data_IF_551984757646
#
_entry.id   IF_551984757646
#
_cell.length_a   1.000
_cell.length_b   1.000
_cell.length_c   1.000
_cell.angle_alpha   90.00
_cell.angle_beta   90.00
_cell.angle_gamma   90.00
#
_symmetry.space_group_name_H-M   'P 1'
#
loop_
_entity.id
_entity.type
_entity.pdbx_description
1 polymer ?
#
# COMPACT_ATOMS: atom_id res chain seq x y z
N UNK A 1 30.94 29.78 -51.10
CA UNK A 1 29.53 30.29 -50.02
C UNK A 1 29.15 29.13 -50.38
N UNK A 2 29.43 28.46 -48.98
CA UNK A 2 28.25 27.48 -48.87
C UNK A 2 28.27 26.35 -47.27
N UNK A 3 28.75 27.21 -46.88
CA UNK A 3 29.00 26.52 -45.30
C UNK A 3 27.59 27.14 -44.11
N UNK A 4 26.70 28.03 -44.67
CA UNK A 4 25.62 28.71 -43.41
C UNK A 4 24.63 27.48 -43.19
N UNK A 5 24.16 26.90 -44.75
CA UNK A 5 22.77 26.27 -44.57
C UNK A 5 23.03 24.53 -43.65
N UNK A 6 23.91 24.25 -43.45
CA UNK A 6 24.36 22.73 -42.90
C UNK A 6 23.88 22.98 -41.47
N UNK A 7 24.51 24.10 -40.79
CA UNK A 7 24.59 24.74 -39.61
C UNK A 7 22.55 24.64 -39.02
N UNK A 8 22.23 25.54 -40.07
CA UNK A 8 20.75 25.31 -38.93
C UNK A 8 19.53 24.39 -39.76
N UNK A 9 20.06 23.40 -39.64
CA UNK A 9 19.13 22.36 -40.11
C UNK A 9 19.65 21.51 -38.75
N UNK A 10 21.11 21.31 -38.69
CA UNK A 10 21.99 20.53 -37.47
C UNK A 10 20.93 21.18 -36.01
N UNK A 11 20.65 22.19 -35.96
CA UNK A 11 20.57 23.22 -34.63
C UNK A 11 18.70 22.64 -34.93
N UNK A 12 17.83 22.79 -35.43
CA UNK A 12 16.52 22.33 -35.46
C UNK A 12 16.09 21.37 -35.32
N UNK A 13 17.23 20.11 -35.87
CA UNK A 13 17.21 18.58 -35.54
C UNK A 13 17.60 18.12 -33.97
N UNK A 14 18.76 19.43 -33.54
CA UNK A 14 19.01 18.89 -31.95
C UNK A 14 17.99 19.69 -30.99
N UNK A 15 17.20 20.25 -30.96
CA UNK A 15 15.95 20.97 -30.41
C UNK A 15 14.87 20.39 -30.34
N UNK A 16 14.38 19.48 -31.62
CA UNK A 16 13.34 18.54 -32.06
C UNK A 16 14.10 17.66 -31.04
N UNK A 17 15.18 17.34 -31.20
CA UNK A 17 15.14 15.59 -30.04
C UNK A 17 15.51 15.98 -28.57
N UNK A 18 15.69 17.01 -28.13
CA UNK A 18 15.60 17.31 -27.20
C UNK A 18 14.51 17.56 -26.40
N UNK A 19 13.54 18.14 -27.04
CA UNK A 19 12.22 18.43 -26.63
C UNK A 19 11.38 17.01 -26.32
N UNK A 20 11.81 16.12 -27.30
CA UNK A 20 11.38 14.97 -27.64
C UNK A 20 11.91 14.08 -26.39
N UNK A 21 13.31 13.99 -26.16
CA UNK A 21 13.47 13.09 -24.55
C UNK A 21 12.57 13.74 -23.23
N UNK A 22 12.92 15.36 -23.25
CA UNK A 22 11.96 15.46 -22.29
C UNK A 22 11.12 15.48 -22.14
N UNK A 23 9.91 15.52 -23.06
CA UNK A 23 8.36 14.79 -23.03
C UNK A 23 8.46 13.26 -22.02
N UNK A 24 9.36 12.76 -23.14
CA UNK A 24 9.42 10.94 -22.53
C UNK A 24 9.82 11.03 -21.29
N UNK A 25 10.55 11.72 -20.75
CA UNK A 25 10.96 11.53 -19.30
C UNK A 25 9.73 12.03 -18.39
N UNK A 26 9.41 13.03 -19.00
CA UNK A 26 8.43 13.45 -18.55
C UNK A 26 6.88 12.31 -17.83
N UNK A 27 6.75 11.56 -18.74
CA UNK A 27 5.40 11.00 -18.99
C UNK A 27 6.47 9.71 -18.37
N UNK A 28 7.68 9.28 -18.01
CA UNK A 28 8.00 8.06 -17.75
C UNK A 28 7.34 8.25 -15.61
N UNK A 29 8.43 9.78 -15.76
CA UNK A 29 7.60 10.22 -13.60
C UNK A 29 6.78 10.19 -13.94
N UNK A 30 5.62 10.47 -14.66
CA UNK A 30 4.34 10.26 -14.43
C UNK A 30 3.84 9.00 -14.40
N UNK A 31 3.74 7.89 -15.03
CA UNK A 31 4.18 6.71 -14.49
C UNK A 31 4.47 6.34 -13.09
N UNK A 32 5.34 6.32 -13.10
CA UNK A 32 6.16 6.13 -11.57
C UNK A 32 5.62 6.03 -10.49
N UNK A 33 5.23 7.79 -10.30
CA UNK A 33 4.46 8.43 -9.67
C UNK A 33 3.00 7.55 -9.41
N UNK A 34 1.90 7.60 -10.33
CA UNK A 34 1.19 6.84 -10.87
C UNK A 34 1.20 5.29 -9.55
N UNK A 35 2.01 4.66 -10.24
CA UNK A 35 2.44 3.30 -9.91
C UNK A 35 2.41 3.45 -8.53
N UNK A 36 3.33 4.43 -7.71
CA UNK A 36 3.44 4.52 -6.38
C UNK A 36 2.21 4.55 -5.75
N UNK A 37 1.32 5.73 -5.87
CA UNK A 37 0.44 6.11 -5.32
C UNK A 37 -1.02 4.75 -5.97
N UNK A 38 -0.74 4.00 -6.78
CA UNK A 38 -2.14 2.83 -6.57
C UNK A 38 -1.38 1.98 -5.96
N UNK A 39 -0.65 1.55 -5.67
CA UNK A 39 0.48 1.00 -5.00
C UNK A 39 0.17 1.12 -3.22
N UNK A 40 0.23 2.61 -3.19
CA UNK A 40 0.12 2.65 -1.13
C UNK A 40 -1.71 2.51 -1.45
N UNK A 41 -2.29 3.40 -2.45
CA UNK A 41 -3.93 3.48 -2.33
C UNK A 41 -4.41 2.00 -2.32
N UNK A 42 -3.84 1.00 -2.66
CA UNK A 42 -4.33 -0.48 -2.43
C UNK A 42 -3.90 -1.33 -0.97
N UNK A 43 -2.61 -0.97 -0.44
CA UNK A 43 -2.55 -1.34 1.44
C UNK A 43 -3.41 -0.59 1.56
N UNK A 44 -3.67 0.66 1.62
CA UNK A 44 -4.57 1.43 2.26
C UNK A 44 -5.76 0.83 2.18
N UNK A 45 -6.42 0.79 1.03
CA UNK A 45 -7.71 -0.91 1.00
C UNK A 45 -7.70 -1.92 1.95
N UNK A 46 -6.29 -2.37 1.55
CA UNK A 46 -6.99 -3.61 2.02
C UNK A 46 -6.40 -3.36 4.27
N UNK A 47 -5.71 -2.56 4.30
CA UNK A 47 -5.82 -1.96 5.62
C UNK A 47 -7.19 -1.63 6.02
N UNK A 48 -7.70 -0.70 5.69
CA UNK A 48 -9.48 -0.46 5.60
C UNK A 48 -10.16 -1.25 6.04
N UNK A 49 -10.41 -2.58 5.17
CA UNK A 49 -10.70 -3.68 5.08
C UNK A 49 -10.46 -4.83 6.45
N UNK A 50 -9.24 -4.44 6.77
CA UNK A 50 -8.74 -5.53 8.07
C UNK A 50 -9.21 -4.85 9.48
N UNK A 51 -8.84 -3.26 9.12
CA UNK A 51 -9.40 -2.47 10.32
C UNK A 51 -10.84 -2.61 10.47
N UNK A 52 -12.35 -2.57 9.73
CA UNK A 52 -13.64 -3.04 9.41
C UNK A 52 -13.78 -4.16 9.99
N UNK A 53 -13.09 -5.17 9.76
CA UNK A 53 -13.28 -6.57 10.53
C UNK A 53 -13.03 -6.71 12.04
N UNK A 54 -11.98 -6.10 12.09
CA UNK A 54 -11.37 -6.57 13.11
C UNK A 54 -12.13 -5.74 14.34
N UNK A 55 -13.33 -5.41 14.21
CA UNK A 55 -13.96 -4.79 15.24
C UNK A 55 -15.09 -5.74 15.90
N UNK A 56 -15.63 -5.43 16.90
CA UNK A 56 -16.84 -6.50 17.46
C UNK A 56 -16.14 -7.90 18.47
N UNK A 57 -16.64 -8.82 18.15
CA UNK A 57 -15.88 -10.66 18.77
C UNK A 57 -14.46 -10.43 18.28
N UNK A 58 -13.82 -9.65 17.17
CA UNK A 58 -12.23 -10.20 16.69
C UNK A 58 -11.42 -8.75 17.26
N UNK A 59 -11.91 -8.03 18.16
CA UNK A 59 -11.46 -6.58 18.48
C UNK A 59 -10.59 -7.04 19.62
N UNK A 60 -10.62 -8.38 20.34
CA UNK A 60 -10.03 -9.42 21.45
C UNK A 60 -8.71 -9.62 21.14
N UNK A 61 -8.68 -10.19 19.44
CA UNK A 61 -7.44 -10.56 19.14
C UNK A 61 -6.44 -9.45 18.68
N UNK A 62 -6.54 -8.65 18.65
CA UNK A 62 -6.21 -7.20 18.38
C UNK A 62 -5.14 -7.13 19.65
N UNK A 63 -5.29 -7.55 20.64
CA UNK A 63 -4.11 -7.80 21.33
C UNK A 63 -3.35 -8.70 22.04
N UNK A 64 -3.15 -9.06 21.46
CA UNK A 64 -1.96 -10.63 21.21
C UNK A 64 -1.44 -10.55 19.26
N UNK A 65 -0.06 -10.90 19.34
CA UNK A 65 0.41 -10.95 17.95
C UNK A 65 -0.09 -12.05 17.21
N UNK A 66 -0.07 -12.21 16.05
CA UNK A 66 -1.51 -13.07 15.21
C UNK A 66 -0.56 -14.02 15.28
N UNK A 67 0.76 -14.79 15.68
CA UNK A 67 1.21 -16.16 15.73
C UNK A 67 0.02 -16.71 17.16
N UNK A 68 -0.35 -15.80 18.21
CA UNK A 68 -1.24 -16.65 18.89
C UNK A 68 -2.72 -16.66 18.78
N UNK A 69 -2.99 -16.28 17.73
CA UNK A 69 -4.46 -16.00 17.92
C UNK A 69 -5.23 -17.38 17.68
N UNK A 70 -4.48 -18.40 17.06
CA UNK A 70 -5.26 -20.32 17.24
C UNK A 70 -5.11 -20.35 18.37
N UNK A 71 -4.36 -19.37 19.43
CA UNK A 71 -4.48 -19.79 20.86
C UNK A 71 -6.41 -19.56 21.90
N UNK A 72 -6.71 -20.29 21.49
CA UNK A 72 -8.82 -20.42 21.42
C UNK A 72 -8.78 -19.67 22.66
N UNK A 73 -8.16 -19.77 24.07
CA UNK A 73 -8.48 -19.42 24.97
C UNK A 73 -8.39 -17.74 25.62
N UNK A 74 -7.70 -17.16 25.02
CA UNK A 74 -7.61 -15.72 24.69
C UNK A 74 -9.20 -14.46 24.20
N UNK A 75 -9.56 -15.10 23.32
CA UNK A 75 -10.64 -14.56 22.93
C UNK A 75 -11.62 -15.89 22.34
N UNK A 76 -12.66 -16.09 23.04
CA UNK A 76 -13.69 -16.70 22.81
C UNK A 76 -14.90 -16.26 21.96
N UNK A 77 -14.96 -16.80 20.87
CA UNK A 77 -16.01 -16.56 19.90
C UNK A 77 -15.40 -15.48 18.84
N UNK A 78 -13.68 -15.13 18.84
CA UNK A 78 -13.11 -14.45 17.58
C UNK A 78 -12.99 -15.72 16.81
N UNK A 79 -13.21 -15.65 15.41
CA UNK A 79 -12.52 -16.48 14.54
C UNK A 79 -11.71 -15.49 13.79
N UNK A 80 -9.87 -16.16 14.05
CA UNK A 80 -8.88 -15.86 13.43
C UNK A 80 -8.94 -15.69 12.12
N UNK A 81 -9.42 -16.20 11.35
CA UNK A 81 -9.55 -16.57 10.03
C UNK A 81 -10.14 -15.40 9.16
N UNK A 82 -11.25 -14.85 10.14
CA UNK A 82 -11.93 -13.52 9.43
C UNK A 82 -10.44 -12.39 8.99
N UNK A 83 -9.57 -12.45 9.64
CA UNK A 83 -8.44 -11.73 9.88
C UNK A 83 -7.53 -11.56 8.85
N UNK A 84 -6.88 -13.39 8.92
CA UNK A 84 -6.11 -13.71 8.13
C UNK A 84 -5.87 -13.58 6.43
N UNK A 85 -7.06 -12.92 6.30
CA UNK A 85 -7.54 -13.06 4.31
C UNK A 85 -8.38 -12.07 4.02
N UNK A 86 -8.28 -11.47 3.11
CA UNK A 86 -9.31 -10.87 2.64
C UNK A 86 -9.45 -10.40 0.84
N UNK A 87 -10.22 -9.24 0.64
CA UNK A 87 -10.42 -9.06 -0.62
C UNK A 87 -10.69 -7.48 -0.63
N UNK A 88 -9.79 -6.31 -0.98
CA UNK A 88 -10.05 -5.21 -0.91
C UNK A 88 -10.03 -4.27 -2.89
N UNK A 89 -11.00 -3.85 -2.94
CA UNK A 89 -10.83 -3.24 -4.39
C UNK A 89 -10.31 -4.37 -5.58
N UNK A 90 -11.20 -5.99 -5.61
CA UNK A 90 -10.87 -6.86 -6.49
C UNK A 90 -9.21 -7.23 -6.12
N UNK A 91 -8.30 -6.66 -5.36
CA UNK A 91 -7.16 -7.47 -4.90
C UNK A 91 -6.96 -8.52 -3.43
N UNK A 92 -6.93 -9.58 -3.92
CA UNK A 92 -6.80 -10.22 -2.63
C UNK A 92 -5.69 -9.96 -2.02
N UNK A 93 -5.95 -9.94 -0.44
CA UNK A 93 -5.41 -9.56 0.58
C UNK A 93 -4.78 -11.13 1.64
N UNK A 94 -3.20 -11.20 2.27
CA UNK A 94 -3.43 -12.03 3.24
C UNK A 94 -2.41 -11.40 4.37
N UNK A 95 -2.99 -11.59 5.65
CA UNK A 95 -1.81 -10.81 6.61
C UNK A 95 -0.94 -11.90 7.04
N UNK A 96 0.40 -11.06 6.72
CA UNK A 96 1.70 -11.81 7.15
C UNK A 96 2.00 -11.67 8.53
N UNK A 97 1.57 -10.76 9.05
CA UNK A 97 2.20 -10.64 10.70
C UNK A 97 0.97 -9.04 11.30
N UNK A 98 0.59 -9.65 12.59
CA UNK A 98 -0.20 -8.37 13.51
C UNK A 98 0.65 -8.21 14.76
N UNK A 99 1.56 -7.27 14.80
CA UNK A 99 2.41 -6.93 16.28
C UNK A 99 1.47 -5.87 16.98
N UNK A 100 0.56 -6.09 18.25
CA UNK A 100 0.53 -4.90 18.89
C UNK A 100 1.68 -4.62 19.79
N UNK A 101 1.26 -3.35 19.79
CA UNK A 101 2.31 -2.09 20.85
C UNK A 101 1.45 -1.11 21.60
N UNK A 102 0.84 -1.56 22.75
CA UNK A 102 -0.40 -0.94 23.15
C UNK A 102 -1.24 -0.71 22.73
N UNK A 103 -2.21 0.79 22.74
CA UNK A 103 -2.66 1.39 21.78
C UNK A 103 -2.65 1.40 20.32
N UNK A 104 -1.62 0.86 19.91
CA UNK A 104 -0.95 1.01 18.49
C UNK A 104 -0.65 -0.41 18.12
N UNK A 105 -0.72 -1.14 16.90
CA UNK A 105 -0.20 -2.36 16.51
C UNK A 105 0.17 -1.48 14.85
N UNK A 106 1.12 -2.64 14.86
CA UNK A 106 2.12 -3.02 13.27
C UNK A 106 1.38 -4.25 12.13
N UNK A 107 0.25 -3.56 11.48
CA UNK A 107 -0.44 -4.25 10.22
C UNK A 107 1.13 -4.60 8.92
N UNK A 108 1.34 -5.72 9.02
CA UNK A 108 1.96 -6.44 7.54
C UNK A 108 1.02 -7.00 6.90
N UNK A 109 0.81 -6.67 5.84
CA UNK A 109 -0.44 -7.37 4.66
C UNK A 109 0.93 -7.80 3.74
N UNK A 110 0.60 -8.86 2.68
CA UNK A 110 0.85 -9.56 1.62
C UNK A 110 -0.38 -9.33 0.63
N UNK A 111 0.22 -8.40 -0.45
CA UNK A 111 -0.87 -8.20 -1.86
C UNK A 111 -0.27 -9.59 -3.03
N UNK A 112 -0.69 -10.26 -4.03
CA UNK A 112 0.23 -11.28 -4.22
C UNK A 112 1.06 -10.32 -5.44
N UNK A 113 -0.04 -9.37 -6.51
CA UNK A 113 0.92 -8.49 -7.28
C UNK A 113 1.17 -7.32 -7.07
N UNK A 114 1.09 -6.71 -5.64
CA UNK A 114 1.93 -5.42 -4.85
C UNK A 114 3.47 -5.77 -3.85
N UNK A 115 3.10 -7.12 -3.50
CA UNK A 115 4.35 -7.37 -2.80
C UNK A 115 3.78 -7.22 -1.60
N UNK A 116 4.64 -6.86 -0.74
CA UNK A 116 4.52 -6.64 0.90
C UNK A 116 4.61 -5.40 1.81
N UNK A 117 3.55 -4.83 2.55
CA UNK A 117 3.87 -3.39 3.07
C UNK A 117 3.32 -3.10 4.79
N UNK A 118 3.83 -3.15 5.63
CA UNK A 118 3.21 -2.28 7.13
C UNK A 118 3.09 -1.11 7.23
N UNK A 119 1.77 -0.76 7.72
CA UNK A 119 1.10 -0.19 8.16
C UNK A 119 0.92 0.09 9.53
N UNK A 120 1.18 1.03 10.24
CA UNK A 120 0.25 1.18 11.48
C UNK A 120 -1.00 1.86 11.68
N UNK A 121 -1.49 1.22 12.57
CA UNK A 121 -2.69 1.26 13.18
C UNK A 121 -2.86 1.56 14.51
N UNK A 122 -4.31 2.21 14.84
CA UNK A 122 -4.50 2.32 16.37
C UNK A 122 -5.48 1.35 16.54
N UNK A 123 -5.39 0.88 17.94
CA UNK A 123 -5.95 -0.02 18.60
C UNK A 123 -7.30 0.30 19.42
N UNK A 124 -8.69 0.37 19.22
CA UNK A 124 -9.99 0.78 20.33
C UNK A 124 -10.17 -0.29 20.69
N UNK A 125 -11.17 -0.05 21.16
CA UNK A 125 -12.60 -1.26 22.03
C UNK A 125 -13.25 -1.18 21.04
N UNK A 126 -13.22 -0.67 20.00
CA UNK A 126 -14.55 -0.81 18.87
C UNK A 126 -13.68 -1.84 17.61
N UNK A 127 -12.29 -1.80 17.60
CA UNK A 127 -11.70 -2.50 16.94
C UNK A 127 -10.43 -1.51 16.48
N UNK A 128 -9.97 -1.42 14.88
CA UNK A 128 -8.37 -1.45 14.62
C UNK A 128 -8.87 0.09 13.88
N UNK A 129 -7.90 0.85 13.98
CA UNK A 129 -8.58 1.96 13.12
C UNK A 129 -7.31 2.50 12.05
N UNK A 130 -7.14 3.17 11.27
CA UNK A 130 -6.25 3.61 9.92
C UNK A 130 -5.38 5.25 10.86
N UNK A 131 -4.22 5.34 11.14
CA UNK A 131 -3.55 6.19 11.83
C UNK A 131 -3.76 7.50 10.57
N UNK A 132 -4.42 8.59 10.52
CA UNK A 132 -4.40 9.69 10.18
C UNK A 132 -3.01 10.50 10.03
N UNK A 133 -2.14 10.56 9.04
CA UNK A 133 -1.12 11.44 9.24
C UNK A 133 -1.18 12.63 9.48
N UNK A 134 -1.04 13.44 10.79
CA UNK A 134 -1.05 14.89 11.11
C UNK A 134 0.00 15.63 10.55
#
# INVERSE_FOLDING_TARGET
MLPLALSGSALLLLSSLSLQTLAMHQLQRSRHRLERVSRADAFLSAAMQFAQRSGAAQACLLQWPSQQWDQSLFCPGADPRLLQAGSAEGLQWSLEAWQPQGHRGQLTLRLPQRGVATLPLSITSAGAQLQEAV
#
